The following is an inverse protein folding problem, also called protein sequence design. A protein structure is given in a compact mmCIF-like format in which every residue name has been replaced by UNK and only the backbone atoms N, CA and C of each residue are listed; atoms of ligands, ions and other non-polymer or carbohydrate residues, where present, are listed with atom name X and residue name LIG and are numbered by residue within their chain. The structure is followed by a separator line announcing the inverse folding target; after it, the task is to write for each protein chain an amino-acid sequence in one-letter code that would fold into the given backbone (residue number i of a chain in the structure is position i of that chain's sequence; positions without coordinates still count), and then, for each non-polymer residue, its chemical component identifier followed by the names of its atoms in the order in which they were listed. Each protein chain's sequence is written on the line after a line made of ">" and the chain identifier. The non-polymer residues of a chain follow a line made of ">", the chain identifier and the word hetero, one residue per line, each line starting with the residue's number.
data_IF_194003155835
#
_entry.id   IF_194003155835
#
_cell.length_a   1.000
_cell.length_b   1.000
_cell.length_c   1.000
_cell.angle_alpha   90.00
_cell.angle_beta   90.00
_cell.angle_gamma   90.00
#
_symmetry.space_group_name_H-M   'P 1'
#
loop_
_entity.id
_entity.type
_entity.pdbx_description
1 polymer ?
#
# COMPACT_ATOMS: atom_id res chain seq x y z
N UNK A 1 78.34 -35.68 -6.41
CA UNK A 1 78.03 -34.36 -6.68
C UNK A 1 76.81 -34.07 -6.22
N UNK A 2 76.81 -32.66 -6.00
CA UNK A 2 75.87 -31.98 -5.23
C UNK A 2 74.24 -32.26 -5.40
N UNK A 3 73.77 -32.22 -4.08
CA UNK A 3 72.70 -31.71 -3.18
C UNK A 3 71.59 -30.85 -3.96
N UNK A 4 70.10 -30.69 -4.19
CA UNK A 4 69.40 -29.74 -3.69
C UNK A 4 68.31 -30.52 -3.45
N UNK A 5 67.89 -29.66 -1.64
CA UNK A 5 66.50 -30.52 -1.22
C UNK A 5 65.62 -28.91 -1.61
N UNK A 6 64.87 -28.69 -1.90
CA UNK A 6 63.55 -28.60 -2.88
C UNK A 6 62.94 -27.97 -1.20
N UNK A 7 63.01 -26.75 -0.51
CA UNK A 7 62.23 -26.16 0.35
C UNK A 7 60.80 -25.63 0.30
N UNK A 8 60.04 -25.99 0.01
CA UNK A 8 58.06 -25.71 -0.12
C UNK A 8 57.56 -25.58 1.56
N UNK A 9 58.07 -24.49 1.98
CA UNK A 9 57.30 -24.14 3.28
C UNK A 9 56.67 -22.32 3.11
N UNK A 10 56.27 -21.99 1.95
CA UNK A 10 55.69 -20.61 2.41
C UNK A 10 53.88 -21.04 2.06
N UNK A 11 53.42 -21.89 1.32
CA UNK A 11 52.12 -21.65 1.34
C UNK A 11 51.39 -22.10 2.53
N UNK A 12 51.60 -23.10 3.31
CA UNK A 12 51.11 -23.22 4.42
C UNK A 12 50.77 -22.04 4.91
N UNK A 13 51.90 -20.99 5.65
CA UNK A 13 51.86 -20.02 6.51
C UNK A 13 50.76 -18.87 6.35
N UNK A 14 50.37 -18.85 4.95
CA UNK A 14 49.72 -17.94 4.07
C UNK A 14 47.91 -18.28 4.10
N UNK A 15 48.21 -19.50 3.70
CA UNK A 15 46.69 -19.86 4.19
C UNK A 15 45.77 -20.08 5.34
N UNK A 16 46.91 -20.66 6.54
CA UNK A 16 46.76 -20.29 8.16
C UNK A 16 46.02 -18.75 8.23
N UNK A 17 46.88 -18.35 8.10
CA UNK A 17 46.95 -16.31 8.24
C UNK A 17 45.48 -16.25 7.65
N UNK A 18 45.24 -16.52 6.24
CA UNK A 18 44.04 -16.30 5.95
C UNK A 18 42.67 -16.84 6.20
N UNK A 19 42.78 -17.95 6.75
CA UNK A 19 41.78 -18.75 8.16
C UNK A 19 41.56 -18.25 8.92
N UNK A 20 42.73 -17.57 9.65
CA UNK A 20 42.54 -17.02 10.92
C UNK A 20 41.99 -15.71 10.80
N UNK A 21 42.58 -14.88 10.21
CA UNK A 21 41.78 -13.09 9.60
C UNK A 21 40.03 -13.71 8.98
N UNK A 22 39.66 -14.95 7.89
CA UNK A 22 38.43 -15.43 8.31
C UNK A 22 37.65 -15.82 9.42
N UNK A 23 38.20 -16.26 10.49
CA UNK A 23 37.51 -16.35 11.85
C UNK A 23 37.61 -15.79 12.74
N UNK A 24 38.55 -14.35 12.79
CA UNK A 24 38.27 -13.71 13.02
C UNK A 24 37.44 -12.18 12.93
N UNK A 25 37.12 -12.34 11.40
CA UNK A 25 36.38 -11.64 10.95
C UNK A 25 34.81 -11.91 11.26
N UNK A 26 34.60 -13.01 11.03
CA UNK A 26 33.07 -13.16 12.07
C UNK A 26 32.81 -13.31 13.25
N UNK A 27 34.15 -13.45 14.06
CA UNK A 27 33.85 -13.36 15.51
C UNK A 27 33.61 -11.76 15.66
N UNK A 28 34.02 -10.62 14.75
CA UNK A 28 34.29 -9.21 14.97
C UNK A 28 32.56 -8.88 14.71
N UNK A 29 31.53 -9.92 13.31
CA UNK A 29 30.45 -9.72 13.35
C UNK A 29 29.46 -9.94 13.92
N UNK A 30 29.58 -10.96 14.69
CA UNK A 30 28.39 -11.54 16.24
C UNK A 30 28.65 -10.57 16.90
N UNK A 31 30.00 -10.51 17.53
CA UNK A 31 29.96 -9.28 18.67
C UNK A 31 29.21 -7.73 18.29
N UNK A 32 29.01 -7.59 17.39
CA UNK A 32 28.11 -6.46 17.83
C UNK A 32 28.86 -4.87 18.18
N UNK A 33 30.02 -4.74 18.65
CA UNK A 33 31.06 -3.60 18.88
C UNK A 33 31.96 -3.28 17.51
N UNK A 34 30.85 -1.54 17.43
CA UNK A 34 31.89 -0.96 16.20
C UNK A 34 33.31 -0.63 16.77
N UNK A 35 33.66 -0.75 17.94
CA UNK A 35 35.47 -0.64 18.02
C UNK A 35 36.37 -1.61 17.85
N UNK A 36 35.96 -2.95 17.73
CA UNK A 36 36.47 -3.92 17.34
C UNK A 36 35.90 -4.22 15.90
N UNK A 37 35.19 -3.88 15.15
CA UNK A 37 35.02 -3.66 13.72
C UNK A 37 35.84 -2.61 12.88
N UNK A 38 36.37 -1.63 13.90
CA UNK A 38 37.34 -0.45 13.14
C UNK A 38 38.39 -1.23 13.54
N UNK A 39 39.18 -1.16 14.63
CA UNK A 39 40.21 -2.26 14.75
C UNK A 39 40.88 -3.26 13.42
N UNK A 40 39.59 -4.19 13.20
CA UNK A 40 39.72 -5.90 11.86
C UNK A 40 40.07 -4.41 10.73
N UNK A 41 39.06 -3.94 10.79
CA UNK A 41 39.37 -2.44 9.00
C UNK A 41 40.88 -2.17 9.37
N UNK A 42 41.40 -2.03 10.55
CA UNK A 42 42.76 -1.06 10.62
C UNK A 42 43.87 -2.06 10.15
N UNK A 43 43.90 -3.50 10.64
CA UNK A 43 44.60 -4.54 10.68
C UNK A 43 44.31 -5.07 9.30
N UNK A 44 43.29 -5.09 8.52
CA UNK A 44 43.15 -5.34 7.00
C UNK A 44 43.70 -4.40 6.10
N UNK A 45 43.64 -2.92 6.50
CA UNK A 45 44.48 -2.24 5.78
C UNK A 45 45.60 -2.14 5.33
N UNK A 46 46.17 -2.03 7.12
CA UNK A 46 48.07 -2.22 7.29
C UNK A 46 48.64 -3.45 6.52
N UNK A 47 47.76 -4.83 6.37
CA UNK A 47 48.27 -5.78 5.86
C UNK A 47 48.15 -5.97 4.39
N UNK A 48 47.56 -4.94 3.91
CA UNK A 48 47.12 -4.93 2.30
C UNK A 48 48.22 -4.11 2.07
N UNK A 49 48.24 -3.06 2.98
CA UNK A 49 49.26 -2.06 2.62
C UNK A 49 50.90 -2.44 2.61
N UNK A 50 51.27 -3.42 3.57
CA UNK A 50 52.33 -4.45 3.21
C UNK A 50 52.64 -4.90 2.15
N UNK A 51 51.69 -5.65 1.87
CA UNK A 51 51.50 -6.97 0.56
C UNK A 51 51.64 -6.39 -0.55
N UNK A 52 51.29 -4.66 -0.66
CA UNK A 52 50.76 -3.82 -2.13
C UNK A 52 52.08 -3.07 -2.21
N UNK A 53 53.28 -3.18 -1.48
CA UNK A 53 54.91 -2.52 -1.35
C UNK A 53 55.71 -3.81 -2.81
N UNK A 54 55.10 -5.22 -2.37
CA UNK A 54 56.14 -6.36 -3.52
C UNK A 54 55.42 -6.68 -4.73
N UNK A 55 54.29 -6.09 -5.31
CA UNK A 55 54.20 -6.32 -6.07
C UNK A 55 53.99 -5.82 -7.59
N UNK A 56 54.22 -5.61 -8.63
CA UNK A 56 54.86 -5.14 -9.84
C UNK A 56 53.30 -4.13 -10.53
N UNK A 57 53.77 -3.34 -10.68
CA UNK A 57 52.47 -2.37 -10.88
C UNK A 57 51.45 -2.59 -11.64
N UNK A 58 51.56 -3.61 -12.30
CA UNK A 58 50.31 -3.80 -13.51
C UNK A 58 48.96 -4.82 -12.51
N UNK A 59 49.69 -6.01 -11.45
CA UNK A 59 49.24 -6.48 -10.57
C UNK A 59 48.12 -5.68 -9.65
N UNK A 60 49.33 -4.49 -9.13
CA UNK A 60 48.89 -3.71 -8.22
C UNK A 60 47.55 -2.72 -8.42
N UNK A 61 46.91 -2.76 -9.81
CA UNK A 61 45.80 -2.31 -10.66
C UNK A 61 44.37 -2.62 -10.39
N UNK A 62 44.36 -4.28 -10.51
CA UNK A 62 43.55 -4.68 -10.39
C UNK A 62 43.38 -5.54 -8.78
N UNK A 63 44.42 -5.10 -7.99
CA UNK A 63 44.05 -5.52 -6.84
C UNK A 63 43.29 -4.16 -6.19
N UNK A 64 43.72 -3.00 -6.75
CA UNK A 64 43.21 -1.83 -6.39
C UNK A 64 41.54 -1.94 -6.29
N UNK A 65 41.12 -2.34 -7.91
CA UNK A 65 39.86 -2.46 -8.21
C UNK A 65 39.14 -3.67 -7.36
N UNK A 66 39.68 -4.53 -6.82
CA UNK A 66 39.01 -5.69 -6.31
C UNK A 66 38.89 -5.00 -4.27
N UNK A 67 39.50 -4.48 -3.65
CA UNK A 67 39.62 -3.81 -3.10
C UNK A 67 38.82 -2.50 -2.76
N UNK A 68 38.42 -1.82 -4.06
CA UNK A 68 37.33 -0.43 -4.16
C UNK A 68 35.75 -1.77 -4.16
N UNK A 69 36.07 -2.22 -5.10
CA UNK A 69 34.82 -3.55 -5.26
C UNK A 69 34.27 -4.13 -3.99
N UNK A 70 35.28 -4.52 -3.26
CA UNK A 70 35.16 -5.22 -1.39
C UNK A 70 34.40 -4.34 -0.57
N UNK A 71 35.45 -3.02 -0.81
CA UNK A 71 34.59 -1.84 0.24
C UNK A 71 33.48 -1.54 -0.01
N UNK A 72 32.98 -1.52 -1.60
CA UNK A 72 31.54 -0.65 -1.65
C UNK A 72 30.56 -1.81 -1.56
N UNK A 73 30.99 -3.21 -1.53
CA UNK A 73 29.76 -4.39 -1.13
C UNK A 73 29.46 -4.05 0.68
N UNK A 74 30.99 -3.91 1.32
CA UNK A 74 30.99 -3.58 2.55
C UNK A 74 30.16 -2.36 3.24
N UNK A 75 30.28 -1.40 2.46
CA UNK A 75 29.48 0.50 2.55
C UNK A 75 27.98 -0.50 2.41
N UNK A 76 27.78 -1.16 1.27
CA UNK A 76 26.25 -1.59 1.16
C UNK A 76 25.69 -2.75 2.69
N UNK A 77 26.76 -2.81 2.52
CA UNK A 77 26.14 -4.43 4.20
C UNK A 77 26.01 -3.77 5.20
N UNK A 78 27.16 -2.76 5.74
CA UNK A 78 26.60 -1.54 7.05
C UNK A 78 25.70 -0.96 6.59
N UNK A 79 25.13 0.21 5.45
CA UNK A 79 24.04 0.52 5.43
C UNK A 79 22.56 -0.61 5.64
N UNK A 80 22.50 -1.81 5.33
CA UNK A 80 22.00 -2.70 5.92
C UNK A 80 21.51 -2.68 7.32
N UNK A 81 22.73 -2.71 8.33
CA UNK A 81 22.44 -3.23 9.51
C UNK A 81 22.93 -1.67 10.29
N UNK A 82 22.86 -0.58 9.53
CA UNK A 82 22.89 0.51 10.28
C UNK A 82 21.52 1.36 10.34
N UNK A 83 20.97 0.30 10.14
CA UNK A 83 19.46 0.75 9.90
C UNK A 83 18.32 -0.11 10.87
N UNK A 84 18.99 -0.09 12.05
CA UNK A 84 18.82 -0.47 13.69
C UNK A 84 19.76 -0.45 14.57
N UNK A 85 19.56 0.92 15.07
CA UNK A 85 19.77 0.99 16.31
C UNK A 85 19.84 2.96 16.73
N UNK A 86 18.80 3.99 16.31
CA UNK A 86 18.83 4.67 17.68
C UNK A 86 19.72 5.88 17.49
N UNK A 87 19.30 7.18 17.22
CA UNK A 87 19.34 8.14 17.75
C UNK A 87 19.50 9.55 16.58
N UNK A 88 18.40 9.83 16.71
CA UNK A 88 17.95 11.06 16.51
C UNK A 88 16.36 11.31 16.44
N UNK A 89 15.62 11.13 17.95
CA UNK A 89 14.66 11.32 18.47
C UNK A 89 14.92 12.94 18.81
N UNK A 90 14.54 13.99 18.13
CA UNK A 90 14.08 15.00 18.74
C UNK A 90 14.28 16.49 17.47
N UNK A 91 13.33 16.38 16.80
CA UNK A 91 13.09 17.77 15.56
C UNK A 91 12.45 17.03 14.50
N UNK A 92 11.68 16.35 14.06
CA UNK A 92 11.19 15.56 12.81
C UNK A 92 9.73 15.18 12.90
N UNK A 93 8.97 15.24 14.35
CA UNK A 93 7.81 14.67 14.71
C UNK A 93 6.94 15.88 14.25
N UNK A 94 6.56 15.92 12.80
CA UNK A 94 5.41 16.49 12.68
C UNK A 94 4.62 15.93 12.13
N UNK A 95 3.77 16.11 13.17
CA UNK A 95 1.88 15.85 13.20
C UNK A 95 1.43 15.05 12.01
N UNK A 96 1.74 13.81 12.48
CA UNK A 96 1.15 11.99 12.07
C UNK A 96 0.65 11.99 13.65
N UNK A 97 -0.99 11.41 13.35
CA UNK A 97 -1.75 10.68 14.12
C UNK A 97 -1.89 9.54 13.89
N UNK A 98 -1.91 8.90 14.93
CA UNK A 98 -2.18 7.63 15.02
C UNK A 98 -3.24 7.52 15.26
N UNK A 99 -4.49 7.13 14.80
CA UNK A 99 -5.76 7.37 14.98
C UNK A 99 -5.84 6.00 16.27
N UNK A 100 -6.16 6.50 17.28
CA UNK A 100 -6.12 5.69 18.83
C UNK A 100 -7.27 4.60 18.70
N UNK A 101 -8.12 4.30 17.76
CA UNK A 101 -8.72 3.13 17.83
C UNK A 101 -8.13 1.81 17.21
N UNK A 102 -6.50 1.88 16.85
CA UNK A 102 -5.93 1.39 16.12
C UNK A 102 -4.61 0.85 16.68
N UNK A 103 -3.99 0.75 17.93
CA UNK A 103 -3.42 0.61 19.11
C UNK A 103 -3.15 -1.09 19.15
N UNK A 104 -4.67 -1.40 19.28
CA UNK A 104 -4.87 -3.08 19.71
C UNK A 104 -5.53 -4.21 18.40
N UNK A 105 -5.44 -3.99 17.32
CA UNK A 105 -5.67 -4.55 15.91
C UNK A 105 -4.49 -5.96 16.28
N UNK A 106 -4.67 -6.78 16.83
CA UNK A 106 -4.33 -7.99 16.21
C UNK A 106 -4.40 -8.57 15.00
N UNK A 107 -3.34 -9.36 14.07
CA UNK A 107 -3.46 -9.24 12.74
C UNK A 107 -4.83 -10.03 12.44
N UNK A 108 -5.57 -9.51 12.12
CA UNK A 108 -7.35 -9.99 11.77
C UNK A 108 -7.18 -10.69 10.56
N UNK A 109 -8.19 -12.09 10.57
CA UNK A 109 -8.42 -12.59 9.62
C UNK A 109 -9.01 -11.56 8.15
N UNK A 110 -8.74 -12.17 7.15
CA UNK A 110 -9.37 -10.91 5.89
C UNK A 110 -10.82 -11.58 6.27
N UNK A 111 -11.28 -12.61 6.57
CA UNK A 111 -13.08 -12.80 6.88
C UNK A 111 -13.51 -12.06 8.42
N UNK A 112 -12.15 -11.70 9.32
CA UNK A 112 -12.72 -11.05 10.55
C UNK A 112 -12.87 -10.02 10.31
N UNK A 113 -12.13 -9.35 9.07
CA UNK A 113 -12.38 -7.93 8.81
C UNK A 113 -13.38 -7.80 7.66
N UNK A 114 -13.80 -8.57 6.79
CA UNK A 114 -14.81 -8.58 6.09
C UNK A 114 -16.03 -8.60 6.53
N UNK A 115 -16.40 -9.80 7.35
CA UNK A 115 -17.44 -9.77 7.96
C UNK A 115 -17.83 -8.14 9.00
N UNK A 116 -16.70 -7.89 10.03
CA UNK A 116 -17.26 -7.07 10.81
C UNK A 116 -17.23 -5.29 9.64
N UNK A 117 -16.98 -5.35 8.30
CA UNK A 117 -17.22 -4.52 7.61
C UNK A 117 -18.53 -4.54 7.13
N UNK A 118 -18.83 -5.95 6.92
CA UNK A 118 -20.10 -5.58 6.26
C UNK A 118 -21.50 -5.77 7.15
N UNK A 119 -20.95 -5.88 8.17
CA UNK A 119 -22.04 -5.87 9.42
C UNK A 119 -22.09 -4.29 9.40
N UNK A 120 -21.20 -3.68 10.02
CA UNK A 120 -21.09 -2.25 9.69
C UNK A 120 -21.78 -1.42 8.69
N UNK A 121 -21.14 -1.76 7.10
CA UNK A 121 -22.56 -1.62 6.19
C UNK A 121 -23.49 -1.82 6.01
N UNK A 122 -23.85 -2.71 6.28
CA UNK A 122 -25.54 -3.10 6.85
C UNK A 122 -26.01 -2.63 7.91
N UNK A 123 -25.68 -2.41 8.91
CA UNK A 123 -25.85 -1.39 10.18
C UNK A 123 -26.34 -0.40 9.64
N UNK A 124 -25.38 0.50 8.95
CA UNK A 124 -26.12 1.95 8.48
C UNK A 124 -26.96 1.64 7.60
N UNK A 125 -26.93 1.07 6.62
CA UNK A 125 -27.78 0.51 5.28
C UNK A 125 -29.57 0.87 5.96
N UNK A 126 -29.27 -0.37 6.79
CA UNK A 126 -30.74 -0.75 7.81
C UNK A 126 -31.03 0.58 8.62
N UNK A 127 -30.29 1.52 9.45
CA UNK A 127 -30.66 2.26 9.79
C UNK A 127 -31.46 3.63 8.87
N UNK A 128 -30.67 3.75 7.40
CA UNK A 128 -30.75 4.68 7.01
C UNK A 128 -32.87 4.26 6.34
N UNK A 129 -33.20 3.12 6.45
CA UNK A 129 -34.51 3.56 6.05
C UNK A 129 -35.19 3.70 6.87
N UNK A 130 -35.03 3.93 8.42
CA UNK A 130 -35.09 4.65 9.23
C UNK A 130 -34.93 6.68 9.52
N UNK A 131 -33.81 6.24 9.52
CA UNK A 131 -33.27 7.95 9.79
C UNK A 131 -33.62 9.15 8.92
N UNK A 132 -33.77 8.52 7.31
CA UNK A 132 -34.08 9.77 6.52
C UNK A 132 -34.95 10.90 7.31
N UNK A 133 -35.33 11.02 8.85
CA UNK A 133 -35.91 12.14 9.02
C UNK A 133 -35.06 12.99 10.12
N UNK A 134 -33.70 12.14 10.43
CA UNK A 134 -33.25 12.88 11.80
C UNK A 134 -31.82 13.03 11.88
N UNK A 135 -31.07 13.61 10.35
CA UNK A 135 -29.92 14.14 10.63
C UNK A 135 -29.77 15.53 9.32
N UNK A 136 -31.11 16.37 10.38
CA UNK A 136 -30.42 18.28 9.54
C UNK A 136 -29.98 18.26 10.64
N UNK A 137 -29.47 18.00 11.79
CA UNK A 137 -28.56 18.25 12.90
C UNK A 137 -27.12 18.04 12.73
N UNK A 138 -25.89 18.52 11.72
CA UNK A 138 -25.07 18.37 12.04
C UNK A 138 -24.38 19.48 11.05
N UNK A 139 -24.81 20.41 10.86
CA UNK A 139 -24.23 22.05 10.12
C UNK A 139 -22.87 22.03 10.14
N UNK A 140 -21.64 21.44 11.03
CA UNK A 140 -20.75 21.67 11.22
C UNK A 140 -20.07 20.42 11.32
N UNK A 141 -18.68 20.04 10.22
CA UNK A 141 -17.50 19.58 10.03
C UNK A 141 -17.13 19.45 8.68
N UNK A 142 -16.70 21.06 8.36
CA UNK A 142 -16.03 21.42 7.47
C UNK A 142 -15.32 22.84 7.68
N UNK A 143 -14.58 22.93 8.76
CA UNK A 143 -14.16 24.00 9.83
C UNK A 143 -12.19 24.47 9.22
N UNK A 144 -11.58 24.38 7.53
CA UNK A 144 -10.63 24.10 7.52
C UNK A 144 -10.50 24.80 6.24
N UNK A 145 -9.72 25.73 6.54
CA UNK A 145 -9.33 26.47 5.13
C UNK A 145 -8.41 25.59 4.32
N UNK A 146 -8.71 25.18 2.95
CA UNK A 146 -8.16 24.60 1.67
C UNK A 146 -6.46 25.09 1.49
N UNK A 147 -5.78 24.08 1.20
CA UNK A 147 -4.31 24.44 0.33
C UNK A 147 -4.79 24.94 -0.37
N UNK A 148 -3.99 26.13 -0.87
CA UNK A 148 -4.22 26.70 -2.43
C UNK A 148 -3.78 25.95 -3.25
N UNK A 149 -2.69 25.08 -2.91
CA UNK A 149 -2.07 24.28 -4.29
C UNK A 149 -1.20 22.94 -3.79
N UNK A 150 -1.35 21.82 -4.70
CA UNK A 150 -1.13 20.79 -4.02
C UNK A 150 0.45 21.05 -3.54
N UNK A 151 1.26 21.55 -4.24
CA UNK A 151 2.80 21.86 -4.02
C UNK A 151 2.91 22.55 -2.45
N UNK A 152 2.02 23.46 -2.14
CA UNK A 152 2.52 24.13 -0.53
C UNK A 152 1.87 22.82 -0.06
N UNK A 153 1.22 22.16 0.37
CA UNK A 153 0.78 20.84 1.10
C UNK A 153 1.65 19.81 0.54
N UNK A 154 2.50 19.73 -0.49
CA UNK A 154 4.30 18.61 -0.89
C UNK A 154 4.93 18.64 0.09
N UNK A 155 5.18 20.24 0.10
CA UNK A 155 6.57 20.71 0.45
C UNK A 155 6.19 21.42 2.23
N UNK A 156 4.96 21.87 2.21
CA UNK A 156 5.17 21.78 4.04
C UNK A 156 4.88 20.43 4.68
N UNK A 157 4.79 19.09 4.29
CA UNK A 157 4.56 18.15 4.43
C UNK A 157 5.60 16.67 4.52
N UNK A 158 6.25 17.32 3.27
CA UNK A 158 7.36 16.93 3.18
C UNK A 158 6.96 15.07 2.09
N UNK A 159 5.99 15.58 1.12
CA UNK A 159 5.35 14.36 0.70
C UNK A 159 6.34 13.77 -0.66
N UNK A 160 6.71 12.70 -0.44
CA UNK A 160 7.03 12.33 -1.61
C UNK A 160 5.99 12.14 -3.29
N UNK A 161 6.88 12.51 -3.71
CA UNK A 161 6.89 12.36 -5.46
C UNK A 161 4.99 11.41 -5.87
N UNK A 162 5.72 9.89 -5.22
CA UNK A 162 4.73 8.89 -5.81
C UNK A 162 3.43 8.79 -5.23
N UNK A 163 2.70 10.24 -4.44
CA UNK A 163 1.42 10.46 -3.71
C UNK A 163 0.58 10.10 -5.11
N UNK A 164 -1.19 9.84 -4.62
CA UNK A 164 -2.19 9.63 -5.44
C UNK A 164 -2.95 10.75 -5.30
N UNK A 165 -3.34 11.11 -5.75
CA UNK A 165 -4.63 12.31 -5.48
C UNK A 165 -6.01 11.11 -5.48
N UNK A 166 -6.93 11.71 -4.38
CA UNK A 166 -8.10 10.85 -3.61
C UNK A 166 -8.97 11.97 -3.62
N UNK A 167 -10.37 11.51 -3.58
CA UNK A 167 -11.40 12.33 -2.90
C UNK A 167 -11.73 11.35 -1.58
N UNK A 168 -11.92 12.06 -0.20
CA UNK A 168 -12.14 10.97 0.46
C UNK A 168 -13.90 11.85 0.79
N UNK A 169 -14.58 10.45 0.69
CA UNK A 169 -15.99 10.99 1.47
C UNK A 169 -15.58 11.07 3.38
N UNK A 170 -14.99 10.43 3.68
CA UNK A 170 -14.96 10.17 5.17
C UNK A 170 -13.62 9.76 5.81
N UNK A 171 -13.69 10.46 6.72
CA UNK A 171 -12.41 9.64 7.71
C UNK A 171 -13.22 9.26 8.89
N UNK A 172 -13.68 8.01 9.25
CA UNK A 172 -14.21 7.97 10.54
C UNK A 172 -13.23 8.04 11.97
N UNK A 173 -14.09 8.89 12.81
CA UNK A 173 -13.56 9.17 14.12
C UNK A 173 -12.59 10.13 14.26
N UNK A 174 -13.03 11.13 12.54
CA UNK A 174 -12.53 12.74 12.29
C UNK A 174 -13.60 13.58 12.30
N UNK A 175 -13.32 14.86 11.58
CA UNK A 175 -13.95 15.65 11.16
C UNK A 175 -14.16 16.41 9.77
N UNK A 176 -13.18 14.86 8.89
CA UNK A 176 -12.67 14.62 7.78
C UNK A 176 -13.96 14.16 6.70
N UNK A 177 -14.74 15.17 6.06
CA UNK A 177 -16.13 14.80 5.22
C UNK A 177 -15.72 15.59 4.12
N UNK A 178 -16.03 14.89 2.87
CA UNK A 178 -16.02 15.08 1.40
C UNK A 178 -14.99 16.28 1.02
N UNK A 179 -13.99 15.41 1.11
CA UNK A 179 -12.16 16.10 0.85
C UNK A 179 -11.39 16.01 -0.23
N UNK A 180 -11.01 16.77 -0.93
CA UNK A 180 -9.51 16.17 -1.70
C UNK A 180 -8.28 16.07 -0.94
N UNK A 181 -7.85 14.78 -0.89
CA UNK A 181 -6.75 13.93 -0.27
C UNK A 181 -5.49 13.32 -0.87
N UNK A 182 -4.18 14.08 -0.19
CA UNK A 182 -3.29 13.07 -1.11
C UNK A 182 -2.78 11.53 -0.07
N UNK A 183 -2.71 10.47 -0.87
CA UNK A 183 -2.34 8.86 -0.54
C UNK A 183 -0.55 8.77 -0.96
N UNK A 184 -0.26 8.45 0.31
CA UNK A 184 0.93 7.39 -0.51
C UNK A 184 1.11 6.30 0.50
N UNK A 185 2.38 5.45 0.04
CA UNK A 185 2.38 4.48 0.85
C UNK A 185 4.29 4.63 1.05
N UNK A 186 4.43 4.50 2.17
CA UNK A 186 5.45 4.34 2.74
C UNK A 186 6.01 3.73 3.68
N UNK A 187 7.18 2.86 4.03
CA UNK A 187 7.44 2.06 5.30
C UNK A 187 6.23 1.33 5.54
N UNK A 188 5.93 0.37 4.78
CA UNK A 188 4.55 -0.55 5.26
C UNK A 188 3.91 0.06 5.86
N UNK A 189 3.34 1.42 5.69
CA UNK A 189 1.96 2.21 6.11
C UNK A 189 1.74 2.84 5.03
N UNK A 190 -0.05 3.04 4.68
CA UNK A 190 -0.55 4.03 4.28
C UNK A 190 -0.75 5.40 4.88
N UNK A 191 -0.49 6.71 3.76
CA UNK A 191 -0.36 8.04 4.80
C UNK A 191 -1.82 8.63 3.79
N UNK A 192 -2.18 9.47 4.49
CA UNK A 192 -3.56 10.14 3.98
C UNK A 192 -3.22 11.43 4.89
N UNK A 193 -3.34 12.24 3.53
CA UNK A 193 -3.26 14.15 4.37
C UNK A 193 -4.85 14.60 3.62
N UNK A 194 -5.84 15.38 4.43
CA UNK A 194 -6.81 15.81 3.31
C UNK A 194 -6.64 17.04 3.07
N UNK A 195 -6.42 18.08 2.60
CA UNK A 195 -5.66 19.14 2.27
C UNK A 195 -6.52 20.29 2.81
N UNK A 196 -7.18 20.02 3.99
CA UNK A 196 -7.07 20.83 4.78
C UNK A 196 -6.41 21.61 5.44
N UNK A 197 -6.03 22.82 5.40
CA UNK A 197 -4.92 23.56 6.34
C UNK A 197 -5.01 22.81 8.18
N UNK A 198 -3.72 23.03 8.46
CA UNK A 198 -3.52 22.50 9.64
C UNK A 198 -4.52 21.18 10.00
N UNK A 199 -4.90 20.43 8.92
CA UNK A 199 -5.19 18.77 9.22
C UNK A 199 -3.81 18.07 9.40
N UNK A 200 -4.24 17.13 9.71
CA UNK A 200 -3.61 15.82 10.72
C UNK A 200 -2.74 14.80 9.52
N UNK A 201 -1.65 14.37 9.42
CA UNK A 201 -1.63 13.35 8.23
C UNK A 201 -1.82 11.92 9.02
N UNK A 202 -2.86 10.99 8.40
CA UNK A 202 -3.64 10.00 9.06
C UNK A 202 -2.62 9.04 8.69
N UNK A 203 -2.27 7.94 9.22
CA UNK A 203 -1.42 6.60 9.08
C UNK A 203 -2.25 5.14 9.51
N UNK A 204 -1.47 4.30 8.82
CA UNK A 204 -1.92 2.87 9.11
C UNK A 204 -1.17 1.70 8.56
N UNK A 205 -1.12 1.02 9.23
CA UNK A 205 -0.36 0.09 8.74
C UNK A 205 -1.41 -0.71 7.32
N UNK A 206 -0.28 -0.84 6.09
CA UNK A 206 -0.80 -1.95 5.10
C UNK A 206 -0.94 -3.23 5.57
N UNK A 207 -0.55 -3.79 6.28
CA UNK A 207 -0.92 -4.90 6.89
C UNK A 207 -2.25 -4.73 7.65
N UNK A 208 -2.77 -4.11 8.07
CA UNK A 208 -4.14 -3.88 8.53
C UNK A 208 -5.48 -3.63 7.75
N UNK A 209 -5.20 -4.08 6.21
CA UNK A 209 -6.20 -3.43 4.91
C UNK A 209 -6.07 -4.42 4.38
N UNK A 210 -6.51 -6.03 4.65
CA UNK A 210 -6.57 -7.20 3.79
C UNK A 210 -7.95 -7.19 2.76
N UNK A 211 -9.06 -5.98 3.17
CA UNK A 211 -10.07 -6.10 2.23
C UNK A 211 -10.70 -4.68 1.94
N UNK A 212 -10.58 -4.12 0.52
CA UNK A 212 -11.37 -3.28 0.40
C UNK A 212 -12.96 -3.45 -0.11
N UNK A 213 -13.88 -3.25 0.51
CA UNK A 213 -14.81 -2.81 0.26
C UNK A 213 -15.66 -1.67 -0.72
N UNK A 214 -16.84 -2.46 -1.40
CA UNK A 214 -17.36 -1.43 -2.15
C UNK A 214 -18.59 -1.39 -1.35
N UNK A 215 -19.60 0.17 -1.61
CA UNK A 215 -20.95 -0.31 -1.59
C UNK A 215 -22.01 0.80 -2.50
N UNK A 216 -22.48 0.75 -2.83
CA UNK A 216 -23.12 1.44 -3.66
C UNK A 216 -24.44 2.44 -2.86
N UNK A 217 -24.70 3.94 -2.78
CA UNK A 217 -25.30 4.47 -2.42
C UNK A 217 -26.20 5.07 -3.06
N UNK A 218 -27.53 5.25 -2.81
CA UNK A 218 -28.88 5.94 -3.73
C UNK A 218 -28.68 7.63 -3.49
N UNK A 219 -28.15 8.24 -3.81
CA UNK A 219 -28.64 9.54 -3.95
C UNK A 219 -29.39 10.56 -4.07
N UNK A 220 -29.84 11.46 -3.12
CA UNK A 220 -30.93 12.18 -3.08
C UNK A 220 -31.56 13.40 -3.66
N UNK A 221 -29.80 13.90 -3.57
CA UNK A 221 -29.81 15.30 -4.17
C UNK A 221 -28.02 15.74 -4.84
N UNK A 222 -27.93 15.36 -5.88
CA UNK A 222 -26.50 15.12 -6.56
C UNK A 222 -26.21 16.87 -6.14
N UNK A 223 -26.49 17.76 -6.20
CA UNK A 223 -26.21 19.58 -5.87
C UNK A 223 -26.02 19.58 -4.61
N UNK A 224 -26.10 18.86 -3.28
CA UNK A 224 -26.12 19.25 -2.10
C UNK A 224 -24.72 17.84 -1.64
N UNK A 225 -24.08 17.32 -2.24
CA UNK A 225 -22.46 16.18 -2.02
C UNK A 225 -21.75 17.39 -3.06
N UNK A 226 -20.76 17.48 -1.87
CA UNK A 226 -18.99 18.59 -2.15
C UNK A 226 -19.65 19.77 -2.57
N UNK A 227 -21.09 20.48 -2.07
CA UNK A 227 -21.66 21.51 -2.28
C UNK A 227 -19.93 22.54 -1.67
N UNK A 228 -19.82 22.13 -0.70
CA UNK A 228 -19.04 23.05 0.48
C UNK A 228 -17.58 23.06 -0.14
N UNK A 229 -17.46 22.54 -1.11
CA UNK A 229 -15.68 22.18 -1.57
C UNK A 229 -15.49 22.69 -3.26
N UNK A 230 -17.22 22.63 -3.71
CA UNK A 230 -16.90 22.85 -5.19
C UNK A 230 -16.43 24.07 -5.45
N UNK A 231 -16.75 25.36 -4.27
CA UNK A 231 -15.67 26.75 -4.72
C UNK A 231 -14.58 26.53 -4.57
N UNK A 232 -13.69 25.86 -3.84
CA UNK A 232 -12.13 25.91 -3.74
C UNK A 232 -11.57 25.80 -5.04
N UNK A 233 -10.54 26.63 -4.84
CA UNK A 233 -9.44 26.54 -6.09
C UNK A 233 -9.53 25.30 -6.62
N UNK A 234 -8.44 24.72 -4.93
CA UNK A 234 -8.24 22.78 -5.65
C UNK A 234 -8.78 22.06 -5.71
N UNK A 235 -10.27 22.03 -5.48
CA UNK A 235 -10.68 21.12 -6.30
C UNK A 235 -10.73 21.06 -7.96
N UNK A 236 -10.48 22.15 -8.68
CA UNK A 236 -10.39 22.03 -10.00
C UNK A 236 -9.11 21.32 -10.21
N UNK A 237 -8.36 20.36 -9.28
CA UNK A 237 -7.57 19.61 -9.54
C UNK A 237 -7.74 18.10 -9.53
N UNK A 238 -8.90 17.69 -8.82
CA UNK A 238 -9.53 16.86 -7.97
C UNK A 238 -10.79 16.51 -8.95
N UNK A 239 -11.37 17.83 -10.14
CA UNK A 239 -12.75 17.46 -10.72
C UNK A 239 -12.49 16.13 -10.99
N UNK A 240 -11.99 15.35 -11.74
CA UNK A 240 -12.08 13.62 -12.17
C UNK A 240 -12.16 12.43 -11.45
N UNK A 241 -11.91 13.39 -9.83
CA UNK A 241 -11.93 11.92 -9.13
C UNK A 241 -13.23 12.63 -7.89
N UNK A 242 -14.18 13.65 -8.62
CA UNK A 242 -15.77 13.62 -8.01
C UNK A 242 -16.39 12.30 -8.17
N UNK A 243 -17.41 11.73 -7.33
CA UNK A 243 -18.07 11.02 -7.49
C UNK A 243 -19.01 10.45 -9.29
N UNK A 244 -18.81 9.54 -9.53
CA UNK A 244 -19.30 9.33 -10.78
C UNK A 244 -20.98 9.06 -10.26
N UNK A 245 -21.68 9.24 -10.96
CA UNK A 245 -23.05 8.60 -10.89
C UNK A 245 -23.65 7.81 -12.15
N UNK A 246 -24.22 7.10 -11.75
CA UNK A 246 -25.05 5.69 -12.19
C UNK A 246 -26.46 6.46 -12.28
N UNK A 247 -27.06 6.96 -13.61
CA UNK A 247 -28.52 6.53 -13.66
C UNK A 247 -29.20 5.52 -14.10
N UNK A 248 -30.36 5.31 -13.04
CA UNK A 248 -30.83 4.52 -13.47
C UNK A 248 -32.53 4.39 -13.23
N UNK A 249 -33.51 3.52 -13.86
CA UNK A 249 -34.95 4.23 -13.90
C UNK A 249 -35.29 4.03 -11.83
N UNK A 250 -34.62 3.73 -10.96
CA UNK A 250 -35.21 3.52 -9.73
C UNK A 250 -34.10 4.79 -9.08
N UNK A 251 -33.52 6.07 -9.62
CA UNK A 251 -32.97 6.60 -9.15
C UNK A 251 -31.74 6.68 -9.42
N UNK A 252 -30.61 7.62 -8.99
CA UNK A 252 -29.09 8.09 -8.91
C UNK A 252 -28.81 7.46 -7.99
N UNK A 253 -27.37 6.66 -8.52
CA UNK A 253 -26.41 5.91 -7.23
C UNK A 253 -25.08 6.27 -7.83
N UNK A 254 -24.23 6.36 -6.55
CA UNK A 254 -22.88 6.38 -6.83
C UNK A 254 -22.21 5.25 -5.25
N UNK A 255 -20.71 5.20 -5.49
CA UNK A 255 -20.57 3.81 -5.06
C UNK A 255 -19.33 4.17 -4.51
N UNK A 256 -18.68 3.86 -3.59
CA UNK A 256 -17.57 4.71 -2.50
C UNK A 256 -16.51 3.37 -2.32
N UNK A 257 -15.62 3.37 -2.50
CA UNK A 257 -14.25 2.17 -1.68
C UNK A 257 -14.19 2.63 -0.22
N UNK A 258 -14.27 1.29 0.38
CA UNK A 258 -13.96 1.53 1.93
C UNK A 258 -13.22 0.38 2.68
N UNK A 259 -11.88 1.34 3.41
CA UNK A 259 -11.23 0.30 3.95
C UNK A 259 -11.48 0.52 5.42
N UNK A 260 -10.86 -1.15 6.15
CA UNK A 260 -10.96 -1.86 7.52
C UNK A 260 -10.80 -0.40 8.18
N UNK A 261 -9.66 0.22 8.18
CA UNK A 261 -9.32 2.07 8.97
C UNK A 261 -9.84 2.84 8.88
N UNK A 262 -11.66 2.52 8.66
CA UNK A 262 -12.79 3.83 8.10
C UNK A 262 -12.17 4.92 7.26
N UNK A 263 -11.35 4.62 6.41
CA UNK A 263 -11.24 5.44 5.00
C UNK A 263 -12.36 5.55 4.14
N UNK A 264 -12.78 5.99 3.48
CA UNK A 264 -13.94 6.02 2.38
C UNK A 264 -13.13 6.83 1.68
N UNK A 265 -13.24 6.66 0.31
CA UNK A 265 -13.33 7.67 -0.67
C UNK A 265 -14.28 7.09 -1.66
N UNK A 266 -14.23 8.15 -3.41
CA UNK A 266 -15.25 8.01 -4.01
C UNK A 266 -14.95 6.88 -4.81
N UNK A 267 -15.90 6.32 -5.91
CA UNK A 267 -15.63 5.13 -6.70
C UNK A 267 -14.60 5.66 -7.89
N UNK A 268 -14.51 7.18 -8.46
CA UNK A 268 -13.68 7.17 -9.56
C UNK A 268 -12.00 7.39 -8.54
N UNK A 269 -11.86 8.07 -7.53
CA UNK A 269 -10.73 6.90 -6.97
C UNK A 269 -10.17 6.00 -6.46
N UNK A 270 -11.14 4.79 -6.88
CA UNK A 270 -10.69 3.66 -6.99
C UNK A 270 -9.02 3.18 -7.46
N UNK A 271 -8.76 3.30 -8.42
CA UNK A 271 -7.71 3.22 -9.25
C UNK A 271 -6.63 3.66 -8.68
N UNK A 272 -6.47 5.12 -7.79
CA UNK A 272 -5.55 5.63 -7.41
C UNK A 272 -5.50 4.79 -5.66
N UNK A 273 -6.69 4.78 -5.49
CA UNK A 273 -6.58 3.52 -4.26
C UNK A 273 -5.67 1.85 -4.46
N UNK A 274 -6.50 1.08 -5.24
CA UNK A 274 -5.74 0.05 -5.83
C UNK A 274 -4.10 0.24 -6.49
N UNK A 275 -4.16 1.24 -6.53
CA UNK A 275 -2.62 2.01 -7.22
C UNK A 275 -1.59 1.28 -5.95
N UNK A 276 -2.17 1.59 -4.95
CA UNK A 276 -1.01 1.94 -3.43
C UNK A 276 -1.77 0.73 -2.86
N UNK A 277 -2.72 0.16 -2.27
CA UNK A 277 -3.09 -0.91 -1.48
C UNK A 277 -3.49 -1.91 -2.18
N UNK A 278 -2.57 -3.31 -1.93
CA UNK A 278 -2.96 -4.58 -2.21
C UNK A 278 -3.92 -5.44 -1.86
N UNK A 279 -4.93 -5.16 -1.61
CA UNK A 279 -6.09 -6.31 -0.60
C UNK A 279 -7.02 -6.49 -1.61
N UNK A 280 -8.06 -7.82 -0.99
CA UNK A 280 -8.94 -8.65 -2.10
C UNK A 280 -10.03 -7.42 -1.97
N UNK A 281 -11.07 -7.86 -2.99
CA UNK A 281 -11.92 -6.78 -3.38
C UNK A 281 -13.23 -7.66 -2.69
N UNK A 282 -13.77 -7.03 -2.45
CA UNK A 282 -15.34 -7.50 -2.00
C UNK A 282 -16.70 -6.37 -1.95
N UNK A 283 -17.85 -6.65 -2.39
CA UNK A 283 -19.12 -5.84 -2.60
C UNK A 283 -19.95 -6.34 -1.61
N UNK A 284 -20.69 -5.44 -1.18
CA UNK A 284 -21.64 -5.34 -0.07
C UNK A 284 -22.78 -4.90 -0.70
N UNK A 285 -24.11 -6.31 -1.50
CA UNK A 285 -25.04 -5.80 -1.40
C UNK A 285 -26.12 -6.85 -2.01
N UNK A 286 -27.13 -6.70 -2.37
CA UNK A 286 -28.40 -7.73 -2.38
C UNK A 286 -27.73 -9.38 -2.92
N UNK A 287 -26.48 -8.69 -4.32
CA UNK A 287 -26.11 -9.58 -5.05
C UNK A 287 -25.36 -10.67 -4.62
N UNK A 288 -24.45 -9.95 -3.75
CA UNK A 288 -23.15 -10.54 -3.27
C UNK A 288 -23.24 -11.34 -2.25
N UNK A 289 -24.42 -11.07 -1.54
CA UNK A 289 -24.70 -11.70 -0.30
C UNK A 289 -25.93 -12.84 -0.28
N UNK A 290 -26.76 -12.89 -1.61
CA UNK A 290 -27.69 -13.50 -2.13
C UNK A 290 -26.75 -15.10 -2.26
N UNK A 291 -27.60 -16.24 -1.41
CA UNK A 291 -27.80 -17.42 -1.83
C UNK A 291 -28.56 -17.99 -2.71
N UNK A 292 -29.13 -17.13 -3.81
CA UNK A 292 -29.71 -17.60 -5.08
C UNK A 292 -28.66 -17.55 -6.31
N UNK A 293 -27.42 -16.53 -6.22
CA UNK A 293 -26.40 -16.55 -6.85
C UNK A 293 -24.81 -17.57 -6.94
N UNK A 294 -25.10 -18.03 -7.89
CA UNK A 294 -23.40 -19.00 -7.79
C UNK A 294 -22.41 -18.16 -7.68
N UNK A 295 -21.33 -18.98 -7.10
CA UNK A 295 -20.15 -18.21 -6.96
C UNK A 295 -19.24 -17.43 -7.86
N UNK A 296 -19.37 -17.88 -9.36
CA UNK A 296 -18.44 -17.29 -10.18
C UNK A 296 -19.20 -16.29 -10.70
N UNK A 297 -21.13 -16.00 -10.49
CA UNK A 297 -21.70 -14.86 -11.03
C UNK A 297 -21.33 -13.72 -10.25
N UNK A 298 -21.36 -14.15 -8.73
CA UNK A 298 -20.84 -13.08 -8.04
C UNK A 298 -19.52 -12.53 -8.21
N UNK A 299 -18.23 -13.26 -8.75
CA UNK A 299 -16.93 -13.01 -8.84
C UNK A 299 -17.33 -12.36 -10.13
N UNK A 300 -17.96 -12.81 -11.21
CA UNK A 300 -17.92 -11.95 -12.26
C UNK A 300 -18.55 -10.08 -11.86
N UNK A 301 -19.60 -10.33 -11.32
CA UNK A 301 -20.32 -8.88 -10.82
C UNK A 301 -19.25 -7.89 -10.24
N UNK A 302 -18.26 -8.89 -9.76
CA UNK A 302 -17.35 -7.81 -8.61
C UNK A 302 -16.16 -7.50 -9.32
N UNK A 303 -15.90 -8.33 -10.80
CA UNK A 303 -14.66 -7.80 -11.52
C UNK A 303 -15.37 -6.84 -12.80
N UNK A 304 -17.19 -6.80 -12.88
CA UNK A 304 -17.43 -6.18 -13.78
C UNK A 304 -17.49 -4.17 -12.78
N UNK A 305 -17.81 -4.31 -11.68
CA UNK A 305 -17.42 -3.07 -10.53
C UNK A 305 -16.30 -2.62 -10.93
N UNK A 306 -15.15 -3.71 -10.74
CA UNK A 306 -13.66 -2.86 -10.98
C UNK A 306 -13.21 -2.60 -12.23
N UNK A 307 -14.24 -3.29 -13.35
CA UNK A 307 -13.68 -2.66 -14.71
C UNK A 307 -14.61 -0.84 -15.01
N UNK A 308 -15.88 -1.05 -14.20
CA UNK A 308 -16.63 0.32 -14.36
C UNK A 308 -16.10 1.40 -13.66
N UNK A 309 -14.90 0.99 -12.78
CA UNK A 309 -14.71 2.30 -11.96
C UNK A 309 -12.78 1.98 -12.97
N UNK A 310 -12.65 1.75 -13.50
CA UNK A 310 -11.60 1.61 -14.37
C UNK A 310 -10.06 1.33 -13.83
N UNK A 311 -10.11 0.26 -13.01
CA UNK A 311 -9.56 -0.67 -11.95
C UNK A 311 -8.79 -1.29 -12.97
N UNK A 312 -9.24 -1.99 -13.27
CA UNK A 312 -9.39 -3.22 -14.10
C UNK A 312 -9.45 -2.75 -16.29
N UNK A 313 -8.51 -3.15 -16.70
CA UNK A 313 -8.97 -3.05 -18.20
C UNK A 313 -9.91 -3.82 -18.84
N UNK A 314 -10.26 -3.30 -19.90
CA UNK A 314 -11.50 -4.37 -20.72
C UNK A 314 -10.61 -5.73 -21.28
N UNK A 315 -9.64 -6.29 -21.42
CA UNK A 315 -8.97 -6.82 -21.93
C UNK A 315 -9.03 -7.90 -20.60
N UNK A 316 -8.33 -7.43 -19.09
CA UNK A 316 -8.45 -8.32 -18.31
C UNK A 316 -10.18 -8.69 -17.60
N UNK A 317 -10.71 -8.08 -17.75
CA UNK A 317 -12.20 -8.14 -17.61
C UNK A 317 -12.24 -9.28 -18.31
N UNK A 318 -12.16 -9.07 -19.81
CA UNK A 318 -12.59 -10.39 -20.78
C UNK A 318 -12.19 -11.74 -20.58
N UNK A 319 -10.81 -11.44 -20.10
CA UNK A 319 -10.11 -12.93 -19.73
C UNK A 319 -10.98 -13.27 -18.50
N UNK A 320 -11.20 -13.24 -17.56
CA UNK A 320 -11.53 -13.38 -16.42
C UNK A 320 -13.47 -13.36 -16.41
N UNK A 321 -14.18 -13.18 -17.13
CA UNK A 321 -15.22 -13.83 -17.69
C UNK A 321 -15.08 -14.57 -18.75
N UNK A 322 -14.39 -15.16 -19.40
CA UNK A 322 -14.43 -16.51 -20.22
C UNK A 322 -14.05 -17.07 -19.20
N UNK A 323 -12.62 -17.53 -18.41
CA UNK A 323 -12.16 -18.01 -16.64
C UNK A 323 -13.31 -18.43 -16.56
N UNK A 324 -14.14 -17.76 -16.05
CA UNK A 324 -15.42 -17.84 -14.60
C UNK A 324 -16.86 -18.62 -15.61
N UNK A 325 -16.97 -18.31 -16.84
CA UNK A 325 -17.59 -18.41 -17.24
C UNK A 325 -17.50 -20.12 -17.79
N UNK A 326 -15.90 -20.49 -17.94
CA UNK A 326 -15.91 -21.61 -18.51
C UNK A 326 -16.26 -22.62 -17.17
N UNK A 327 -15.65 -22.17 -16.14
CA UNK A 327 -15.44 -23.05 -14.91
C UNK A 327 -17.03 -22.96 -14.35
N UNK A 328 -17.89 -22.13 -14.66
CA UNK A 328 -19.40 -22.24 -14.53
C UNK A 328 -19.68 -23.15 -15.26
N UNK A 329 -20.09 -23.07 -16.84
CA UNK A 329 -19.82 -23.82 -17.30
C UNK A 329 -19.53 -25.82 -17.31
N UNK A 330 -18.56 -25.87 -16.42
CA UNK A 330 -17.88 -27.20 -16.44
C UNK A 330 -18.77 -27.64 -15.40
N UNK A 331 -18.84 -26.75 -14.19
CA UNK A 331 -19.43 -27.04 -13.13
C UNK A 331 -21.10 -27.81 -13.21
N UNK A 332 -21.91 -26.92 -13.70
CA UNK A 332 -23.64 -26.96 -13.63
C UNK A 332 -23.80 -27.31 -14.92
N UNK A 333 -23.25 -27.67 -16.15
CA UNK A 333 -23.71 -28.33 -17.13
C UNK A 333 -25.27 -29.10 -17.04
N UNK A 334 -24.91 -29.89 -16.20
CA UNK A 334 -26.47 -30.39 -15.76
C UNK A 334 -27.67 -29.49 -14.68
N UNK A 335 -27.45 -28.53 -14.82
CA UNK A 335 -28.27 -27.99 -13.67
C UNK A 335 -29.25 -26.94 -14.13
N UNK A 336 -30.54 -27.38 -13.78
CA UNK A 336 -31.68 -26.38 -14.32
C UNK A 336 -31.68 -24.92 -14.05
N UNK A 337 -30.84 -24.79 -12.85
CA UNK A 337 -30.34 -23.05 -12.72
C UNK A 337 -29.11 -22.88 -13.71
N UNK A 338 -28.39 -23.20 -14.51
CA UNK A 338 -27.58 -23.10 -14.95
C UNK A 338 -28.22 -21.59 -16.14
N UNK A 339 -29.65 -21.89 -17.00
CA UNK A 339 -29.65 -21.07 -18.17
C UNK A 339 -30.24 -19.84 -17.20
N UNK A 340 -30.45 -20.01 -16.14
CA UNK A 340 -31.45 -19.01 -15.18
C UNK A 340 -30.33 -17.77 -14.85
N UNK A 341 -29.01 -18.57 -14.66
CA UNK A 341 -28.35 -17.63 -13.83
C UNK A 341 -27.60 -17.22 -15.46
N UNK A 342 -27.29 -17.29 -16.38
CA UNK A 342 -27.05 -16.70 -17.82
C UNK A 342 -28.38 -15.96 -18.13
N UNK A 343 -28.97 -15.99 -17.37
CA UNK A 343 -30.35 -14.82 -18.11
C UNK A 343 -29.96 -14.09 -17.60
N UNK A 344 -29.75 -14.04 -16.04
CA UNK A 344 -29.36 -13.08 -15.08
C UNK A 344 -28.02 -12.15 -15.08
N UNK A 345 -27.29 -13.44 -15.89
CA UNK A 345 -25.67 -12.58 -15.95
C UNK A 345 -25.95 -11.51 -16.92
N UNK A 346 -26.91 -11.44 -18.26
CA UNK A 346 -26.91 -11.21 -18.97
C UNK A 346 -27.90 -9.60 -18.74
N UNK A 347 -28.78 -9.84 -17.71
CA UNK A 347 -29.44 -9.00 -17.12
C UNK A 347 -28.53 -7.68 -16.28
N UNK A 348 -27.95 -8.45 -15.73
CA UNK A 348 -26.68 -7.64 -14.59
C UNK A 348 -25.69 -7.08 -15.81
N UNK A 349 -25.33 -7.50 -17.40
CA UNK A 349 -24.91 -7.09 -18.02
C UNK A 349 -23.20 -7.32 -18.23
N UNK A 350 -22.99 -8.21 -17.46
CA UNK A 350 -22.08 -9.31 -16.95
C UNK A 350 -21.80 -9.77 -18.13
N UNK A 351 -22.51 -10.31 -19.64
CA UNK A 351 -22.38 -10.56 -20.80
C UNK A 351 -22.99 -10.12 -21.70
#
# INVERSE_FOLDING_TARGET
>A
MANRRSNNNGGGLLEAILSLIGSLFLLGFVSGSESLRLGLLLIIIVFFGIVFVQVNGVEAILFLILLFGGCMLFLSITSFFKGNNKKNEKDESENYCQTEAFQHQKKESFEDQLKRMENHVRAVRGENYISTQHRETEDTKLQGKYYQTIKEAVEEHSIPRTYKKIMIERIQNSDVVECPGLMWKKDGKLYVLPLLKNSKIYSWPLDSISVILYETKKIEDKSKEYSKVAKEKIISRFKELLPSYLNNPNGVYSGKFILPIGLEVTNTSGKNLFSIVDAKFHVVDDITNSTWYVKEIKELYQKNILRENNIISLDEYDKERERLLNEYQFRERNNEKYEQQLQIAKKLSLL
#
